data_IF_847522840467
#
_entry.id   IF_847522840467
#
_cell.length_a   1.000
_cell.length_b   1.000
_cell.length_c   1.000
_cell.angle_alpha   90.00
_cell.angle_beta   90.00
_cell.angle_gamma   90.00
#
_symmetry.space_group_name_H-M   'P 1'
#
loop_
_entity.id
_entity.type
_entity.pdbx_description
1 polymer ?
#
# COMPACT_ATOMS: atom_id res chain seq x y z
N UNK A 1 41.35 87.92 15.25
CA UNK A 1 39.89 86.51 15.52
C UNK A 1 40.04 85.19 14.99
N UNK A 2 39.83 84.13 15.76
CA UNK A 2 40.02 83.26 15.43
C UNK A 2 39.37 82.07 15.04
N UNK A 3 40.82 81.14 14.51
CA UNK A 3 40.86 80.37 13.81
C UNK A 3 39.67 78.79 14.56
N UNK A 4 38.62 78.40 13.86
CA UNK A 4 37.94 77.42 14.56
C UNK A 4 38.58 76.26 13.50
N UNK A 5 38.83 75.12 14.92
CA UNK A 5 39.33 73.94 14.24
C UNK A 5 38.11 73.02 14.29
N UNK A 6 37.59 72.35 13.23
CA UNK A 6 36.69 71.19 12.83
C UNK A 6 37.06 69.94 13.35
N UNK A 7 37.01 69.46 14.41
CA UNK A 7 37.37 67.85 14.56
C UNK A 7 36.25 66.84 14.08
N UNK A 8 36.48 66.30 13.08
CA UNK A 8 35.17 65.74 11.92
C UNK A 8 35.08 63.80 13.08
N UNK A 9 34.33 63.80 14.26
CA UNK A 9 33.61 62.51 14.90
C UNK A 9 33.57 61.64 13.97
N UNK A 10 33.66 61.12 13.32
CA UNK A 10 33.28 59.51 12.87
C UNK A 10 32.55 58.59 14.14
N UNK A 11 31.11 58.70 14.02
CA UNK A 11 30.34 57.63 14.69
C UNK A 11 30.07 56.55 13.68
N UNK A 12 30.92 55.81 13.74
CA UNK A 12 30.05 54.30 13.06
C UNK A 12 28.96 53.33 13.97
N UNK A 13 27.41 53.35 13.80
CA UNK A 13 26.79 53.01 14.01
C UNK A 13 26.72 51.31 13.31
N UNK A 14 27.25 50.54 14.01
CA UNK A 14 26.89 49.31 13.42
C UNK A 14 25.64 48.68 13.68
N UNK A 15 24.64 48.58 12.57
CA UNK A 15 23.42 47.77 12.62
C UNK A 15 23.29 46.58 12.81
N UNK A 16 22.94 45.85 13.90
CA UNK A 16 23.21 44.70 13.96
C UNK A 16 21.36 44.50 13.62
N UNK A 17 21.40 43.54 11.95
CA UNK A 17 20.36 42.93 11.59
C UNK A 17 20.33 42.02 12.44
N UNK A 18 19.62 41.73 13.50
CA UNK A 18 19.60 40.19 13.76
C UNK A 18 17.90 39.35 12.85
N UNK A 19 18.56 38.83 11.68
CA UNK A 19 17.44 37.66 11.55
C UNK A 19 16.92 36.69 11.52
N UNK A 20 15.61 36.89 12.85
CA UNK A 20 14.95 35.60 13.41
C UNK A 20 14.69 34.65 12.21
N UNK A 21 15.73 33.57 11.38
CA UNK A 21 15.01 32.88 10.81
C UNK A 21 14.44 31.90 12.00
N UNK A 22 12.84 32.13 11.88
CA UNK A 22 12.01 31.38 12.58
C UNK A 22 12.17 30.21 11.70
N UNK A 23 12.56 28.73 12.14
CA UNK A 23 12.80 27.41 11.91
C UNK A 23 11.60 27.36 12.69
N UNK A 24 10.10 27.59 11.91
CA UNK A 24 8.69 26.77 12.19
C UNK A 24 9.37 24.99 11.81
N UNK A 25 9.85 24.35 12.53
CA UNK A 25 9.75 23.28 12.95
C UNK A 25 8.19 22.35 12.29
N UNK A 26 8.01 23.38 10.90
CA UNK A 26 6.65 22.34 10.14
C UNK A 26 6.94 20.43 10.29
N UNK A 27 5.98 20.48 11.30
CA UNK A 27 6.08 18.62 11.30
C UNK A 27 5.24 18.18 10.38
N UNK A 28 5.70 18.18 8.98
CA UNK A 28 4.71 17.88 8.29
C UNK A 28 4.11 16.56 7.91
N UNK A 29 2.75 16.36 7.45
CA UNK A 29 1.66 15.60 8.12
C UNK A 29 2.48 13.99 7.23
N UNK A 30 1.81 13.17 8.18
CA UNK A 30 2.35 11.75 7.93
C UNK A 30 1.13 11.75 7.06
N UNK A 31 1.78 10.69 5.38
CA UNK A 31 0.55 10.83 4.10
C UNK A 31 1.19 10.06 3.23
N UNK A 32 0.90 9.49 2.07
CA UNK A 32 1.16 8.62 1.16
C UNK A 32 1.89 10.21 -0.04
N UNK A 33 3.47 9.93 -0.16
CA UNK A 33 3.50 10.39 -1.66
C UNK A 33 3.92 10.19 -2.78
N UNK A 34 3.70 11.32 -3.66
CA UNK A 34 3.74 11.35 -5.06
C UNK A 34 5.21 10.97 -5.33
N UNK A 35 5.30 10.43 -7.09
CA UNK A 35 6.53 10.54 -7.88
C UNK A 35 7.33 12.00 -7.16
N UNK A 36 6.55 13.25 -6.95
CA UNK A 36 7.74 14.53 -6.66
C UNK A 36 7.86 14.56 -5.37
N UNK A 37 7.33 13.75 -4.27
CA UNK A 37 7.56 13.45 -2.80
C UNK A 37 6.36 14.86 -1.96
N UNK A 38 5.33 14.98 -2.70
CA UNK A 38 4.13 16.08 -2.86
C UNK A 38 3.20 15.22 -1.90
N UNK A 39 2.17 15.47 -0.64
CA UNK A 39 1.57 14.76 -0.40
C UNK A 39 0.19 14.37 -1.53
N UNK A 40 -0.23 12.73 -1.15
CA UNK A 40 -1.40 12.52 -2.52
C UNK A 40 -2.40 11.73 -1.02
N UNK A 41 -3.95 11.58 -1.89
CA UNK A 41 -5.16 11.33 -1.03
C UNK A 41 -4.52 9.39 -1.49
N UNK A 42 -4.38 9.07 -2.63
CA UNK A 42 -3.76 7.46 -2.53
C UNK A 42 -2.80 7.94 -3.69
N UNK A 43 -2.06 6.67 -4.01
CA UNK A 43 -1.86 6.39 -5.28
C UNK A 43 -1.72 4.39 -5.46
N UNK A 44 -1.38 4.07 -6.66
CA UNK A 44 -1.05 3.05 -7.11
C UNK A 44 0.27 2.45 -7.67
N UNK A 45 1.29 2.04 -7.53
CA UNK A 45 2.01 1.55 -8.19
C UNK A 45 1.77 -0.04 -8.99
N UNK A 46 1.63 -0.45 -9.86
CA UNK A 46 2.39 -1.55 -11.20
C UNK A 46 3.55 -1.76 -11.47
N UNK A 47 4.37 -2.44 -10.46
CA UNK A 47 6.04 -3.18 -10.96
C UNK A 47 5.40 -3.84 -12.03
N UNK A 48 6.70 -3.80 -12.99
CA UNK A 48 6.67 -4.66 -14.56
C UNK A 48 7.22 -6.05 -13.88
N UNK A 49 6.85 -7.11 -14.56
CA UNK A 49 7.36 -8.26 -13.94
C UNK A 49 9.14 -8.11 -15.37
N UNK A 50 9.63 -8.75 -14.89
CA UNK A 50 11.46 -8.84 -15.73
C UNK A 50 10.79 -9.89 -16.97
N UNK A 51 10.00 -10.90 -16.72
CA UNK A 51 9.47 -11.61 -18.17
C UNK A 51 8.36 -11.20 -18.69
N UNK A 52 8.15 -10.27 -19.78
CA UNK A 52 7.20 -10.07 -21.18
C UNK A 52 7.10 -10.77 -22.34
N UNK A 53 5.75 -10.72 -22.45
CA UNK A 53 5.81 -11.64 -23.73
C UNK A 53 6.45 -10.88 -25.34
N UNK A 54 7.72 -10.64 -25.90
CA UNK A 54 8.61 -10.61 -26.53
C UNK A 54 10.03 -9.64 -25.79
N UNK A 55 9.84 -9.53 -24.58
CA UNK A 55 10.86 -8.62 -23.97
C UNK A 55 11.46 -9.17 -22.60
N UNK A 56 12.31 -9.46 -22.08
CA UNK A 56 12.98 -9.34 -20.37
C UNK A 56 13.53 -8.09 -20.15
N UNK A 57 12.45 -7.11 -19.14
CA UNK A 57 13.16 -5.98 -18.73
C UNK A 57 13.85 -6.18 -17.66
N UNK A 58 13.74 -5.00 -16.67
CA UNK A 58 14.52 -4.91 -15.59
C UNK A 58 13.96 -5.73 -14.10
N UNK A 59 12.79 -5.69 -14.44
CA UNK A 59 12.02 -6.02 -13.39
C UNK A 59 11.84 -4.92 -12.40
N UNK A 60 12.14 -3.79 -12.03
CA UNK A 60 12.27 -3.04 -11.37
C UNK A 60 11.27 -1.46 -12.03
N UNK A 61 11.34 -1.65 -13.20
CA UNK A 61 10.29 -0.27 -13.51
C UNK A 61 8.94 -0.46 -12.97
N UNK A 62 7.90 0.46 -13.20
CA UNK A 62 6.57 0.73 -12.85
C UNK A 62 5.53 1.64 -13.25
N UNK A 63 4.55 0.74 -13.68
CA UNK A 63 3.53 2.31 -13.83
C UNK A 63 3.55 2.69 -12.49
N UNK A 64 2.41 4.07 -12.58
CA UNK A 64 2.41 5.01 -11.78
C UNK A 64 0.91 5.11 -11.68
N UNK A 65 0.09 5.25 -10.72
CA UNK A 65 -1.30 6.11 -10.69
C UNK A 65 -1.58 6.88 -9.11
N UNK A 66 -2.25 7.56 -9.48
CA UNK A 66 -2.85 8.70 -8.52
C UNK A 66 -3.64 9.52 -8.74
N UNK A 67 -4.35 10.57 -8.17
CA UNK A 67 -5.75 10.69 -8.47
C UNK A 67 -5.14 12.10 -8.97
N UNK A 68 -4.26 12.82 -9.25
CA UNK A 68 -3.60 13.54 -10.00
C UNK A 68 -3.99 13.63 -11.77
N UNK A 69 -3.25 12.35 -11.73
CA UNK A 69 -2.41 11.72 -13.09
C UNK A 69 -3.60 11.19 -14.13
N UNK A 70 -4.55 10.56 -13.37
CA UNK A 70 -5.68 9.88 -14.15
C UNK A 70 -5.69 8.63 -14.91
N UNK A 71 -4.51 8.78 -15.28
CA UNK A 71 -4.38 6.99 -16.00
C UNK A 71 -2.76 6.65 -15.69
N UNK A 72 -2.84 5.51 -16.13
CA UNK A 72 -1.32 4.72 -15.94
C UNK A 72 0.00 5.56 -16.54
N UNK A 73 0.70 5.88 -15.61
CA UNK A 73 2.17 6.62 -16.46
C UNK A 73 2.76 5.68 -16.17
N UNK A 74 3.80 5.39 -17.36
CA UNK A 74 5.69 5.11 -16.92
C UNK A 74 5.97 5.71 -15.78
N UNK A 75 6.50 5.26 -14.56
CA UNK A 75 7.22 5.87 -13.26
C UNK A 75 8.71 6.66 -14.36
N UNK A 76 9.56 7.58 -14.26
CA UNK A 76 10.64 8.08 -14.15
C UNK A 76 11.92 7.26 -13.49
N UNK A 77 11.12 6.53 -12.06
CA UNK A 77 11.89 6.14 -11.49
C UNK A 77 12.09 4.81 -11.21
N UNK A 78 12.81 3.89 -10.50
CA UNK A 78 13.14 2.69 -10.51
C UNK A 78 12.35 2.19 -8.75
N UNK A 79 11.32 1.46 -8.50
CA UNK A 79 11.08 0.68 -7.36
C UNK A 79 12.45 0.29 -6.42
N UNK A 80 13.02 -0.34 -7.18
CA UNK A 80 14.28 -0.51 -6.37
C UNK A 80 15.56 0.92 -5.45
N UNK A 81 14.81 2.15 -5.94
CA UNK A 81 15.18 3.49 -5.22
C UNK A 81 14.62 4.36 -4.20
N UNK A 82 15.05 4.72 -2.98
CA UNK A 82 14.42 5.72 -2.67
C UNK A 82 14.02 6.66 -3.07
N UNK A 83 13.74 6.87 -4.59
CA UNK A 83 12.73 8.27 -5.40
C UNK A 83 11.55 7.27 -5.52
N UNK A 84 10.62 7.95 -6.15
CA UNK A 84 9.42 7.96 -6.68
C UNK A 84 8.36 7.65 -4.93
N UNK A 85 7.55 7.16 -5.57
CA UNK A 85 6.08 7.29 -4.67
C UNK A 85 6.58 6.65 -3.27
N UNK A 86 6.66 5.24 -3.89
CA UNK A 86 7.01 4.39 -2.51
C UNK A 86 8.76 4.79 -1.38
N UNK A 87 9.30 4.59 -2.28
CA UNK A 87 10.37 5.70 -1.56
C UNK A 87 10.37 7.11 -1.00
N UNK A 88 9.43 7.95 -1.29
CA UNK A 88 9.12 9.03 -1.08
C UNK A 88 8.51 8.96 -0.24
N UNK A 89 7.38 8.17 0.09
CA UNK A 89 6.46 7.67 1.47
C UNK A 89 6.69 7.26 2.40
N UNK A 90 7.58 6.02 2.56
CA UNK A 90 8.60 5.43 3.45
C UNK A 90 9.94 6.36 3.94
N UNK A 91 10.48 7.70 3.24
CA UNK A 91 11.22 7.91 3.49
C UNK A 91 10.71 9.14 4.86
N UNK A 92 9.52 9.04 5.23
CA UNK A 92 8.69 9.63 6.41
C UNK A 92 9.10 8.43 7.49
N UNK A 93 9.23 7.06 7.25
CA UNK A 93 9.54 6.02 8.29
C UNK A 93 11.05 6.24 8.44
N UNK A 94 11.72 5.99 7.53
CA UNK A 94 13.68 5.94 7.71
C UNK A 94 14.06 7.30 8.15
N UNK A 95 14.05 8.49 6.82
CA UNK A 95 15.03 9.41 7.06
C UNK A 95 14.47 10.19 8.25
N UNK A 96 12.51 10.60 7.97
CA UNK A 96 12.14 10.81 9.58
C UNK A 96 12.15 10.59 10.45
N UNK A 97 12.96 9.27 10.48
CA UNK A 97 13.15 8.47 11.60
C UNK A 97 11.81 8.75 12.45
N UNK A 98 10.69 8.51 12.15
CA UNK A 98 9.25 7.99 13.26
C UNK A 98 9.47 6.91 13.69
N UNK A 99 10.57 5.87 12.98
CA UNK A 99 10.48 4.69 13.87
C UNK A 99 11.41 4.92 15.60
N UNK A 100 11.69 5.72 15.27
CA UNK A 100 12.38 6.16 16.91
C UNK A 100 11.30 7.05 17.68
N UNK A 101 10.03 7.76 17.18
CA UNK A 101 9.31 8.38 17.67
C UNK A 101 8.19 7.54 19.02
N UNK A 102 7.83 8.50 19.85
CA UNK A 102 6.68 7.88 21.11
C UNK A 102 5.42 8.92 20.35
N UNK A 103 5.57 9.63 19.36
CA UNK A 103 4.65 10.37 19.07
C UNK A 103 3.81 9.69 17.76
N UNK A 104 4.21 8.95 17.01
CA UNK A 104 3.46 7.91 15.85
C UNK A 104 3.76 6.55 16.49
N UNK A 105 2.68 5.94 15.92
CA UNK A 105 2.64 4.65 15.87
C UNK A 105 3.00 4.22 13.96
N UNK A 106 4.14 2.98 14.45
CA UNK A 106 4.58 2.23 13.01
C UNK A 106 4.59 0.78 12.80
N UNK A 107 4.20 -0.17 12.01
CA UNK A 107 4.20 -1.56 11.73
C UNK A 107 4.24 -1.95 10.55
N UNK A 108 5.19 -2.54 10.27
CA UNK A 108 5.72 -3.27 9.19
C UNK A 108 5.52 -4.92 9.25
N UNK A 109 4.51 -5.03 8.22
CA UNK A 109 4.39 -6.65 8.26
C UNK A 109 4.38 -7.31 7.00
N UNK A 110 4.87 -8.68 6.84
CA UNK A 110 5.15 -9.45 5.70
C UNK A 110 5.16 -11.02 5.90
N UNK A 111 4.36 -11.43 5.89
CA UNK A 111 4.31 -13.37 5.95
C UNK A 111 6.05 -14.22 5.37
N UNK A 112 6.13 -13.49 4.25
CA UNK A 112 7.54 -13.18 4.52
C UNK A 112 8.58 -12.14 4.13
N UNK A 113 9.07 -11.85 5.75
CA UNK A 113 9.56 -11.15 5.99
C UNK A 113 10.96 -10.70 5.56
N UNK A 114 11.92 -9.68 5.04
CA UNK A 114 13.05 -9.04 5.05
C UNK A 114 14.23 -9.84 5.58
N UNK A 115 14.75 -10.91 5.53
CA UNK A 115 16.23 -11.74 6.13
C UNK A 115 15.84 -12.93 6.84
N UNK A 116 14.20 -12.96 7.16
CA UNK A 116 13.97 -13.49 8.45
C UNK A 116 13.38 -14.79 7.70
N UNK A 117 13.53 -16.11 8.28
CA UNK A 117 12.83 -17.15 7.69
C UNK A 117 10.71 -17.14 7.52
N UNK A 118 10.73 -18.13 6.74
CA UNK A 118 9.10 -18.01 6.45
C UNK A 118 8.54 -18.86 7.67
N UNK A 119 7.29 -18.15 8.28
CA UNK A 119 6.74 -18.94 9.20
C UNK A 119 5.48 -19.66 9.02
N UNK A 120 5.13 -20.67 9.37
CA UNK A 120 3.15 -20.57 9.01
C UNK A 120 2.27 -20.48 10.02
N UNK A 121 1.18 -20.32 9.62
CA UNK A 121 -0.29 -20.03 10.59
C UNK A 121 -0.50 -18.41 10.79
N UNK A 122 0.28 -17.72 10.04
CA UNK A 122 0.29 -15.76 9.79
C UNK A 122 -0.26 -15.90 8.09
N UNK A 123 -1.43 -14.52 8.35
CA UNK A 123 -2.13 -14.17 6.76
C UNK A 123 -1.21 -14.02 6.02
N UNK A 124 -1.45 -14.58 4.79
CA UNK A 124 -0.66 -13.87 3.57
C UNK A 124 -1.33 -12.47 3.37
N UNK A 125 -0.35 -11.47 3.86
CA UNK A 125 -0.73 -10.44 4.05
C UNK A 125 0.84 -9.33 4.12
N UNK A 126 0.61 -8.13 3.44
CA UNK A 126 2.20 -7.64 3.91
C UNK A 126 1.64 -5.84 3.57
N UNK A 127 2.76 -5.09 4.24
CA UNK A 127 2.49 -3.93 4.18
C UNK A 127 3.16 -2.91 5.15
N UNK A 128 2.47 -1.46 5.20
CA UNK A 128 3.54 -0.68 6.35
C UNK A 128 2.00 0.12 7.01
N UNK A 129 1.71 0.61 8.07
CA UNK A 129 1.45 1.40 8.66
C UNK A 129 2.45 2.42 9.06
N UNK A 130 2.35 3.59 8.96
CA UNK A 130 2.70 4.71 9.58
C UNK A 130 1.77 6.31 9.82
N UNK A 131 0.63 6.14 10.96
CA UNK A 131 0.61 7.61 11.54
C UNK A 131 0.41 8.08 12.95
N UNK A 132 0.01 9.37 12.98
CA UNK A 132 0.31 9.71 14.38
C UNK A 132 -1.27 10.40 14.93
N UNK A 133 -1.51 11.21 16.01
CA UNK A 133 -3.19 11.53 16.46
C UNK A 133 -3.60 12.37 15.39
N UNK A 134 -3.21 12.76 14.09
CA UNK A 134 -3.61 13.70 12.80
C UNK A 134 -4.34 12.96 12.00
N UNK A 135 -3.22 11.98 11.73
CA UNK A 135 -3.04 11.61 9.99
C UNK A 135 -2.02 10.46 9.73
N UNK A 136 -1.99 9.43 9.18
CA UNK A 136 -1.35 8.84 8.23
C UNK A 136 -1.51 8.35 7.12
N UNK A 137 -0.83 6.86 7.14
CA UNK A 137 -0.76 6.04 5.55
C UNK A 137 -0.74 4.85 5.71
N UNK A 138 -1.88 3.68 5.24
CA UNK A 138 -2.02 2.72 4.75
C UNK A 138 -1.35 2.04 3.86
N UNK A 139 -0.04 1.20 3.38
CA UNK A 139 0.13 1.34 1.87
C UNK A 139 -0.01 -0.59 2.29
N UNK A 140 -1.00 -0.95 1.63
CA UNK A 140 -0.71 -2.68 1.33
C UNK A 140 0.17 -3.00 -0.36
N UNK A 141 0.80 -3.97 -0.20
CA UNK A 141 1.48 -4.57 -1.46
C UNK A 141 1.77 -6.02 -1.33
N UNK A 142 2.17 -6.58 -2.61
CA UNK A 142 2.35 -7.91 -3.08
C UNK A 142 3.62 -8.31 -2.31
N UNK A 143 4.64 -7.19 -2.23
CA UNK A 143 5.77 -7.51 -2.29
C UNK A 143 7.19 -8.40 -1.58
N UNK A 144 7.31 -9.68 -1.35
CA UNK A 144 7.66 -10.29 -0.56
C UNK A 144 9.40 -9.99 0.06
N UNK A 145 9.37 -10.09 1.27
CA UNK A 145 10.66 -9.57 1.60
C UNK A 145 10.90 -8.39 2.13
N UNK A 146 9.52 -7.45 1.56
CA UNK A 146 10.01 -5.72 1.74
C UNK A 146 8.80 -5.11 2.59
N UNK A 147 9.04 -4.23 3.51
CA UNK A 147 9.89 -2.98 2.81
C UNK A 147 11.52 -3.75 3.91
N UNK A 148 12.12 -2.97 4.58
CA UNK A 148 13.62 -3.33 4.94
C UNK A 148 13.26 -3.13 6.39
N UNK A 149 14.19 -3.55 7.60
CA UNK A 149 14.22 -3.12 8.59
C UNK A 149 14.41 -1.60 8.78
N UNK A 150 13.90 -0.57 9.84
CA UNK A 150 13.93 0.73 9.92
C UNK A 150 15.58 1.11 9.75
N UNK A 151 16.62 0.81 10.60
CA UNK A 151 17.72 0.60 10.50
C UNK A 151 18.76 0.93 9.45
N UNK A 152 18.20 -0.34 8.33
CA UNK A 152 18.78 -0.37 6.89
C UNK A 152 18.04 0.71 5.82
N UNK A 153 17.83 1.60 6.22
CA UNK A 153 16.83 2.65 5.23
C UNK A 153 16.09 2.07 4.23
N UNK A 154 15.80 2.39 3.21
CA UNK A 154 14.79 2.17 2.41
C UNK A 154 15.76 1.05 1.22
N UNK A 155 15.46 -0.47 1.23
CA UNK A 155 16.05 -1.68 0.42
C UNK A 155 15.13 -2.13 -0.42
N UNK A 156 15.55 -2.78 -1.52
CA UNK A 156 14.40 -3.30 -2.18
C UNK A 156 14.82 -4.69 -2.50
N UNK A 157 14.00 -6.01 -2.48
CA UNK A 157 14.75 -6.90 -2.48
C UNK A 157 14.42 -8.00 -4.12
N UNK A 158 15.78 -8.28 -3.62
CA UNK A 158 16.73 -8.67 -5.23
C UNK A 158 15.17 -9.82 -5.99
N UNK A 159 14.77 -10.95 -5.21
CA UNK A 159 13.06 -11.68 -5.25
C UNK A 159 12.44 -10.45 -5.74
N UNK A 160 12.52 -9.48 -5.41
CA UNK A 160 10.82 -9.02 -5.73
C UNK A 160 10.84 -8.29 -7.57
N UNK A 161 11.96 -8.40 -8.04
CA UNK A 161 12.18 -8.39 -9.39
C UNK A 161 11.56 -9.46 -10.30
N UNK A 162 11.46 -10.24 -9.82
CA UNK A 162 11.07 -11.32 -10.83
C UNK A 162 9.75 -11.04 -11.64
N UNK A 163 8.73 -10.73 -10.55
CA UNK A 163 7.49 -10.90 -10.95
C UNK A 163 6.90 -9.79 -10.78
N UNK A 164 5.79 -9.15 -11.31
CA UNK A 164 4.74 -7.79 -11.24
C UNK A 164 4.29 -8.00 -9.55
N UNK A 165 4.02 -6.56 -9.69
CA UNK A 165 3.71 -6.60 -8.18
C UNK A 165 2.88 -5.25 -8.08
N UNK A 166 1.57 -5.47 -7.65
CA UNK A 166 1.06 -3.96 -6.77
C UNK A 166 1.55 -3.37 -5.28
N UNK A 167 1.35 -2.36 -5.52
CA UNK A 167 0.91 -1.53 -4.04
C UNK A 167 0.11 -0.45 -4.28
N UNK A 168 -0.77 -0.52 -2.89
CA UNK A 168 -1.81 0.66 -2.89
C UNK A 168 -1.31 1.37 -1.98
N UNK A 169 -1.31 3.16 -1.84
CA UNK A 169 -0.85 3.63 -0.68
C UNK A 169 -2.16 4.83 -0.09
N UNK A 170 -3.26 4.30 0.79
CA UNK A 170 -3.98 5.38 1.32
C UNK A 170 -3.79 6.31 2.10
N UNK A 171 -3.64 7.60 2.18
CA UNK A 171 -3.80 8.30 3.38
C UNK A 171 -5.11 8.86 3.92
N UNK A 172 -5.10 8.22 5.42
CA UNK A 172 -5.95 8.71 6.20
C UNK A 172 -6.23 9.33 7.51
N UNK A 173 -7.29 10.03 7.68
CA UNK A 173 -7.05 10.26 9.24
C UNK A 173 -6.81 9.34 10.37
N UNK A 174 -6.60 10.10 11.75
CA UNK A 174 -6.74 8.75 12.43
C UNK A 174 -7.44 8.47 13.18
N UNK A 175 -8.87 8.53 13.08
CA UNK A 175 -9.96 7.90 13.19
C UNK A 175 -10.09 6.62 12.55
N UNK A 176 -10.15 7.04 11.07
CA UNK A 176 -9.20 5.44 10.55
C UNK A 176 -9.12 4.04 10.46
N UNK A 177 -7.76 4.48 11.37
CA UNK A 177 -7.01 3.38 11.94
C UNK A 177 -7.29 2.38 13.41
N UNK A 178 -8.62 3.14 13.57
CA UNK A 178 -9.59 2.26 14.56
C UNK A 178 -10.46 1.30 14.01
N UNK A 179 -10.59 1.52 12.84
CA UNK A 179 -11.08 0.81 11.62
C UNK A 179 -10.04 -0.38 11.19
N UNK A 180 -9.25 -0.18 10.62
CA UNK A 180 -7.93 -0.48 10.14
C UNK A 180 -7.28 -1.91 10.94
N UNK A 181 -6.98 -1.48 12.51
CA UNK A 181 -6.70 -2.27 13.89
C UNK A 181 -7.79 -3.57 13.94
N UNK A 182 -8.88 -2.96 13.57
CA UNK A 182 -9.78 -4.23 14.29
C UNK A 182 -9.81 -5.11 13.13
N UNK A 183 -9.57 -4.74 11.29
CA UNK A 183 -9.45 -5.39 10.39
C UNK A 183 -7.99 -6.42 10.57
N UNK A 184 -6.85 -5.56 10.71
CA UNK A 184 -5.90 -6.81 11.16
C UNK A 184 -5.96 -7.92 11.83
N UNK A 185 -7.15 -7.79 12.89
CA UNK A 185 -7.23 -8.88 13.53
C UNK A 185 -7.45 -9.86 13.48
N UNK A 186 -8.32 -10.08 11.75
CA UNK A 186 -9.06 -10.64 11.27
C UNK A 186 -7.80 -11.74 10.26
N UNK A 187 -6.71 -10.80 9.73
CA UNK A 187 -5.70 -10.55 8.74
C UNK A 187 -4.57 -11.52 9.24
N UNK A 188 -4.22 -11.24 10.57
CA UNK A 188 -3.58 -11.89 11.58
C UNK A 188 -1.80 -11.87 10.72
N UNK A 189 -1.35 -10.29 10.53
CA UNK A 189 -0.41 -10.14 10.12
C UNK A 189 0.74 -10.36 10.74
N UNK A 190 1.96 -11.06 10.07
CA UNK A 190 3.26 -11.03 10.51
C UNK A 190 3.93 -9.96 10.72
N UNK A 191 4.22 -8.97 12.25
CA UNK A 191 4.52 -7.70 12.44
C UNK A 191 5.83 -8.15 12.54
N UNK A 192 7.03 -7.67 12.04
CA UNK A 192 8.58 -8.41 11.86
C UNK A 192 8.85 -6.85 12.73
N UNK A 193 8.48 -5.71 12.69
CA UNK A 193 9.31 -4.59 13.25
C UNK A 193 7.97 -3.46 13.08
N UNK A 194 7.40 -3.25 14.48
CA UNK A 194 6.51 -2.58 15.54
C UNK A 194 6.38 -1.89 15.96
N UNK A 195 6.26 -0.52 16.20
CA UNK A 195 5.49 0.35 17.79
C UNK A 195 4.20 1.02 17.89
N UNK A 196 3.77 1.00 19.07
CA UNK A 196 2.74 1.42 19.33
C UNK A 196 2.66 1.97 21.16
N UNK A 197 3.27 3.18 20.55
CA UNK A 197 3.27 3.92 21.81
C UNK A 197 2.65 4.14 22.93
N UNK A 198 2.69 4.71 24.50
CA UNK A 198 1.61 4.57 25.26
C UNK A 198 0.68 5.32 25.46
N UNK A 199 0.53 6.41 24.65
CA UNK A 199 -0.28 7.47 24.27
C UNK A 199 -1.59 7.10 23.38
N UNK A 200 -1.25 5.68 22.45
CA UNK A 200 -2.16 4.95 21.55
C UNK A 200 -2.51 4.02 22.20
N UNK A 201 -2.17 2.93 22.92
CA UNK A 201 -2.72 2.01 23.47
C UNK A 201 -4.36 1.63 23.79
N UNK A 202 -4.52 2.68 24.26
CA UNK A 202 -6.04 2.83 25.05
C UNK A 202 -7.47 2.81 24.12
N UNK A 203 -6.57 2.86 22.71
CA UNK A 203 -7.72 3.41 21.39
C UNK A 203 -7.45 2.40 20.15
N UNK A 204 -5.69 1.54 20.58
CA UNK A 204 -5.64 1.12 19.43
C UNK A 204 -5.23 -0.59 20.04
N UNK A 205 -5.61 -1.13 21.32
CA UNK A 205 -5.30 -2.24 21.90
C UNK A 205 -4.81 -3.41 21.51
N UNK A 206 -5.65 -3.68 20.07
CA UNK A 206 -5.46 -4.72 19.23
C UNK A 206 -4.58 -4.58 18.29
N UNK A 207 -4.27 -4.26 18.11
CA UNK A 207 -2.53 -3.35 17.32
C UNK A 207 -1.23 -3.61 18.50
N UNK A 208 -1.71 -3.39 19.77
CA UNK A 208 -0.81 -2.98 20.67
C UNK A 208 -0.55 -4.74 21.11
N UNK A 209 -1.40 -5.74 20.73
CA UNK A 209 -1.63 -7.22 21.41
C UNK A 209 -0.85 -7.92 20.01
N UNK A 210 -1.38 -7.23 18.37
CA UNK A 210 -0.64 -8.03 17.00
C UNK A 210 0.88 -7.36 17.94
N UNK A 211 1.23 -6.60 17.79
CA UNK A 211 2.84 -6.25 17.70
C UNK A 211 3.56 -6.72 18.86
N UNK A 212 2.80 -7.08 20.12
CA UNK A 212 3.47 -8.35 20.67
C UNK A 212 3.45 -9.42 20.65
N UNK A 213 3.08 -10.27 19.41
CA UNK A 213 2.88 -11.66 18.99
C UNK A 213 1.84 -11.89 19.23
N UNK A 214 0.51 -11.65 20.11
CA UNK A 214 -0.74 -12.12 20.37
C UNK A 214 -1.50 -12.65 19.40
N UNK A 215 -2.11 -13.24 19.48
CA UNK A 215 -3.21 -13.91 18.04
C UNK A 215 -4.73 -13.55 18.92
N UNK A 216 -5.35 -12.38 19.03
CA UNK A 216 -6.35 -12.13 19.07
C UNK A 216 -7.49 -12.70 18.49
N UNK A 217 -8.52 -13.34 19.47
CA UNK A 217 -9.53 -14.08 18.44
C UNK A 217 -10.52 -13.20 17.90
N UNK A 218 -11.27 -13.01 16.18
CA UNK A 218 -11.59 -12.12 16.05
C UNK A 218 -13.35 -12.94 16.26
N UNK A 219 -14.37 -11.63 16.15
CA UNK A 219 -15.77 -12.55 16.58
C UNK A 219 -16.54 -13.10 15.72
N UNK A 220 -16.35 -12.83 14.26
CA UNK A 220 -16.31 -13.43 12.97
C UNK A 220 -15.39 -14.45 12.75
N UNK A 221 -15.41 -15.25 11.62
CA UNK A 221 -14.40 -15.70 10.39
C UNK A 221 -14.31 -14.37 8.87
N UNK A 222 -14.91 -13.29 8.78
CA UNK A 222 -14.81 -12.46 8.18
C UNK A 222 -15.07 -10.85 9.02
N UNK A 223 -14.48 -10.06 7.90
CA UNK A 223 -15.24 -8.44 8.52
C UNK A 223 -15.45 -7.72 7.21
N UNK A 224 -16.60 -6.71 6.83
CA UNK A 224 -16.14 -5.30 6.12
C UNK A 224 -15.80 -4.61 6.83
N UNK A 225 -15.48 -3.32 6.45
CA UNK A 225 -15.32 -2.14 6.93
C UNK A 225 -14.97 -0.89 5.64
N UNK A 226 -15.76 -0.18 5.42
CA UNK A 226 -15.74 1.40 5.29
C UNK A 226 -14.79 2.63 5.61
N UNK A 227 -13.69 2.47 4.61
CA UNK A 227 -12.88 3.49 4.68
C UNK A 227 -13.15 4.78 4.33
N UNK A 228 -13.05 5.87 4.85
CA UNK A 228 -12.72 7.49 4.32
C UNK A 228 -11.13 8.10 3.94
N UNK A 229 -10.65 7.69 2.54
CA UNK A 229 -9.20 8.74 2.45
C UNK A 229 -9.70 9.98 3.36
N UNK A 230 -8.36 10.90 3.28
CA UNK A 230 -7.96 12.06 3.86
C UNK A 230 -9.36 13.49 2.89
N UNK A 231 -9.44 13.05 1.63
CA UNK A 231 -10.02 14.03 0.72
C UNK A 231 -11.70 12.82 0.83
N UNK A 232 -11.76 12.36 1.46
CA UNK A 232 -13.02 11.65 1.06
C UNK A 232 -13.48 10.42 0.21
N UNK A 233 -12.65 10.07 -0.08
CA UNK A 233 -12.66 8.80 -1.27
C UNK A 233 -13.16 7.43 -0.72
N UNK A 234 -13.84 6.83 -0.71
CA UNK A 234 -14.50 5.69 -0.01
C UNK A 234 -13.92 4.80 -0.36
N UNK A 235 -13.24 3.85 0.34
CA UNK A 235 -12.67 2.67 0.46
C UNK A 235 -13.42 1.47 1.16
N UNK A 236 -13.77 0.19 0.70
CA UNK A 236 -13.87 -1.04 1.40
C UNK A 236 -12.90 -2.02 1.51
N UNK A 237 -12.51 -2.32 2.98
CA UNK A 237 -12.12 -3.04 3.62
C UNK A 237 -12.60 -4.05 4.06
N UNK A 238 -12.25 -5.73 2.87
CA UNK A 238 -12.42 -6.97 2.81
C UNK A 238 -11.95 -7.56 3.69
N UNK A 239 -11.83 -8.20 4.34
CA UNK A 239 -10.50 -9.66 5.53
C UNK A 239 -11.34 -10.77 6.03
N UNK A 240 -10.63 -11.46 5.80
CA UNK A 240 -10.76 -12.70 6.04
C UNK A 240 -10.10 -13.52 6.96
N UNK A 241 -10.10 -14.38 7.96
CA UNK A 241 -9.22 -15.25 9.16
C UNK A 241 -9.29 -16.25 8.75
N UNK A 242 -8.24 -17.50 8.97
CA UNK A 242 -7.84 -18.77 8.22
C UNK A 242 -9.13 -19.29 8.32
N UNK A 243 -10.91 -19.01 9.07
CA UNK A 243 -11.71 -19.64 9.42
C UNK A 243 -12.19 -19.73 8.30
N UNK A 244 -12.69 -18.71 7.65
CA UNK A 244 -13.34 -18.57 6.71
C UNK A 244 -12.55 -19.60 5.69
N UNK A 245 -13.57 -20.48 4.63
CA UNK A 245 -12.18 -21.91 4.00
C UNK A 245 -12.31 -21.24 2.72
N UNK A 246 -13.41 -20.61 2.01
CA UNK A 246 -13.50 -20.16 0.82
C UNK A 246 -13.20 -19.51 0.21
N UNK A 247 -13.17 -19.35 -1.08
CA UNK A 247 -12.39 -18.26 -1.97
C UNK A 247 -12.71 -17.10 -1.77
N UNK A 248 -11.92 -15.57 -1.09
CA UNK A 248 -12.58 -14.74 -0.59
C UNK A 248 -13.05 -13.93 -1.63
N UNK A 249 -13.09 -14.02 -3.07
CA UNK A 249 -13.60 -13.54 -4.41
C UNK A 249 -14.47 -14.07 -4.67
N UNK A 250 -14.87 -15.31 -4.84
CA UNK A 250 -15.65 -16.36 -5.34
C UNK A 250 -17.09 -16.19 -3.98
N UNK A 251 -16.60 -16.68 -3.06
CA UNK A 251 -17.75 -16.88 -2.06
C UNK A 251 -18.10 -16.03 -1.54
N UNK A 252 -17.54 -14.90 -1.37
CA UNK A 252 -17.79 -13.42 -1.03
C UNK A 252 -18.17 -11.76 -1.14
N UNK A 253 -16.32 -11.58 -1.86
CA UNK A 253 -16.51 -10.41 -2.50
C UNK A 253 -17.43 -10.23 -3.64
N UNK A 254 -17.40 -11.03 -4.84
CA UNK A 254 -18.32 -10.53 -5.84
C UNK A 254 -19.75 -10.69 -5.36
N UNK A 255 -19.99 -11.84 -4.27
CA UNK A 255 -21.50 -11.61 -3.86
C UNK A 255 -21.65 -10.28 -2.91
N UNK A 256 -20.93 -10.01 -1.68
CA UNK A 256 -20.98 -8.38 -1.22
C UNK A 256 -20.94 -7.45 -1.95
N UNK A 257 -20.22 -7.35 -3.25
CA UNK A 257 -20.38 -6.13 -4.01
C UNK A 257 -21.40 -6.62 -4.90
N UNK A 258 -22.28 -7.80 -5.30
CA UNK A 258 -23.12 -7.91 -6.31
C UNK A 258 -22.66 -7.70 -7.77
N UNK A 259 -21.28 -8.28 -8.12
CA UNK A 259 -20.52 -7.56 -9.24
C UNK A 259 -19.81 -8.67 -9.50
N UNK A 260 -20.11 -9.43 -11.41
CA UNK A 260 -18.87 -10.41 -11.85
C UNK A 260 -17.45 -9.78 -11.89
N UNK A 261 -17.00 -10.49 -11.02
CA UNK A 261 -15.48 -10.04 -11.05
C UNK A 261 -14.18 -10.79 -11.91
N UNK A 262 -13.73 -9.97 -12.54
CA UNK A 262 -12.22 -10.11 -13.08
C UNK A 262 -11.04 -10.10 -12.48
N UNK A 263 -10.37 -11.51 -12.27
CA UNK A 263 -9.57 -11.61 -11.09
C UNK A 263 -7.99 -11.89 -11.69
N UNK A 264 -6.93 -10.86 -11.71
CA UNK A 264 -5.60 -11.15 -11.31
C UNK A 264 -5.09 -11.87 -10.15
N UNK A 265 -4.16 -12.96 -9.64
CA UNK A 265 -3.98 -13.45 -8.47
C UNK A 265 -2.75 -14.51 -8.48
N UNK A 266 -1.76 -14.24 -9.88
CA UNK A 266 -0.84 -14.93 -9.73
C UNK A 266 -1.25 -16.98 -9.55
N UNK A 267 -1.00 -16.97 -11.29
CA UNK A 267 -1.69 -18.42 -12.07
C UNK A 267 -0.83 -19.44 -12.40
N UNK A 268 -0.18 -19.98 -11.32
CA UNK A 268 0.75 -21.14 -11.67
C UNK A 268 0.06 -22.25 -11.70
N UNK A 269 0.16 -22.87 -12.92
CA UNK A 269 -0.44 -23.95 -13.82
C UNK A 269 -0.06 -25.07 -12.85
N UNK A 270 -1.46 -26.15 -12.42
CA UNK A 270 -2.45 -26.81 -11.36
C UNK A 270 -2.50 -26.69 -9.89
N UNK A 271 -1.71 -25.39 -9.54
CA UNK A 271 -1.91 -24.51 -8.57
C UNK A 271 -3.32 -23.76 -8.14
N UNK A 272 -3.81 -23.07 -9.13
CA UNK A 272 -5.18 -21.84 -8.95
C UNK A 272 -6.26 -22.49 -9.29
N UNK A 273 -7.13 -21.65 -8.72
CA UNK A 273 -9.00 -22.48 -8.60
C UNK A 273 -8.66 -21.65 -10.10
N UNK A 274 -10.04 -22.72 -10.53
CA UNK A 274 -10.51 -22.61 -11.92
C UNK A 274 -11.43 -21.13 -11.87
N UNK A 275 -11.62 -20.94 -12.93
CA UNK A 275 -12.86 -19.28 -13.28
C UNK A 275 -14.15 -20.44 -12.39
N UNK A 276 -15.13 -19.39 -11.57
CA UNK A 276 -16.23 -20.23 -10.71
C UNK A 276 -17.32 -19.35 -11.57
N UNK A 277 -18.11 -19.76 -11.86
CA UNK A 277 -19.67 -19.33 -12.43
C UNK A 277 -20.68 -20.25 -11.21
N UNK A 278 -20.41 -20.86 -10.78
CA UNK A 278 -21.58 -21.70 -9.41
C UNK A 278 -22.77 -20.52 -9.13
N UNK A 279 -21.85 -19.65 -8.48
CA UNK A 279 -22.65 -18.47 -7.63
C UNK A 279 -23.20 -17.21 -8.39
N UNK A 280 -24.39 -17.08 -8.00
CA UNK A 280 -24.94 -15.60 -8.85
C UNK A 280 -24.31 -14.74 -9.38
N UNK A 281 -23.22 -14.28 -8.59
CA UNK A 281 -22.04 -13.61 -8.94
C UNK A 281 -20.84 -14.39 -9.71
N UNK A 282 -19.84 -14.62 -10.30
CA UNK A 282 -19.14 -15.02 -11.41
C UNK A 282 -18.08 -14.64 -11.29
N UNK A 283 -16.43 -15.58 -10.74
CA UNK A 283 -15.50 -14.93 -10.76
C UNK A 283 -14.49 -15.61 -12.00
N UNK A 284 -13.71 -14.66 -12.66
CA UNK A 284 -13.20 -15.50 -13.45
C UNK A 284 -11.39 -14.56 -14.23
N UNK A 285 -10.49 -15.58 -13.62
CA UNK A 285 -9.45 -15.81 -14.36
C UNK A 285 -8.97 -14.93 -15.27
N UNK A 286 -7.76 -13.77 -14.68
CA UNK A 286 -7.07 -13.35 -15.69
C UNK A 286 -6.26 -13.56 -16.26
N UNK A 287 -5.62 -14.13 -17.10
CA UNK A 287 -4.73 -15.05 -17.94
C UNK A 287 -3.49 -14.29 -18.61
N UNK A 288 -3.64 -12.80 -18.85
CA UNK A 288 -2.78 -11.81 -19.76
C UNK A 288 -3.24 -10.37 -19.55
N UNK A 289 -2.62 -9.65 -19.31
CA UNK A 289 -2.31 -8.16 -18.74
C UNK A 289 -1.54 -7.69 -19.46
N UNK A 290 -2.38 -6.39 -20.32
CA UNK A 290 -1.71 -5.46 -21.04
C UNK A 290 -1.80 -3.79 -20.66
N UNK A 291 -0.38 -3.79 -19.52
CA UNK A 291 -0.26 -2.06 -19.60
C UNK A 291 -0.10 -1.22 -20.77
N UNK A 292 -0.30 -0.11 -20.40
CA UNK A 292 0.33 1.01 -21.72
C UNK A 292 1.88 1.06 -21.95
N UNK A 293 2.38 1.50 -22.77
CA UNK A 293 3.38 1.19 -23.36
C UNK A 293 4.23 -0.02 -23.29
N UNK A 294 2.81 -0.56 -24.85
CA UNK A 294 2.46 -2.05 -24.66
C UNK A 294 2.97 -2.91 -24.34
N UNK A 295 2.91 -2.70 -22.79
CA UNK A 295 3.44 -4.15 -21.74
C UNK A 295 2.51 -5.22 -21.58
N UNK A 296 3.25 -6.15 -22.56
CA UNK A 296 2.16 -7.35 -22.14
C UNK A 296 2.90 -8.73 -21.42
N UNK A 297 2.18 -9.26 -20.33
CA UNK A 297 2.87 -10.52 -20.34
C UNK A 297 1.57 -11.21 -18.94
N UNK A 298 2.13 -12.76 -19.13
CA UNK A 298 1.00 -13.44 -18.44
C UNK A 298 1.17 -13.49 -16.94
N UNK A 299 0.35 -13.54 -16.75
CA UNK A 299 -0.70 -13.61 -15.12
C UNK A 299 0.50 -14.65 -14.05
N UNK A 300 1.10 -15.82 -14.88
CA UNK A 300 2.12 -16.51 -14.44
C UNK A 300 3.59 -15.74 -13.67
N UNK A 301 3.76 -14.96 -14.41
CA UNK A 301 4.86 -13.62 -14.44
C UNK A 301 4.37 -12.22 -13.00
N UNK A 302 3.08 -12.37 -12.38
CA UNK A 302 2.55 -11.46 -11.95
C UNK A 302 1.83 -12.00 -10.12
N UNK A 303 2.58 -11.32 -9.76
CA UNK A 303 2.65 -11.34 -8.13
C UNK A 303 1.32 -10.61 -7.61
N UNK A 304 0.86 -9.52 -8.50
CA UNK A 304 0.10 -8.30 -8.14
C UNK A 304 -1.50 -9.88 -7.67
N UNK A 305 -2.21 -8.95 -6.86
CA UNK A 305 -3.54 -9.64 -6.89
C UNK A 305 -4.48 -8.06 -6.81
N UNK A 306 -5.22 -8.56 -7.62
CA UNK A 306 -6.16 -7.46 -7.92
C UNK A 306 -7.52 -8.22 -8.99
N UNK A 307 -8.75 -7.33 -8.97
CA UNK A 307 -10.25 -7.68 -9.22
C UNK A 307 -10.72 -6.26 -9.76
N UNK A 308 -11.08 -6.66 -10.97
CA UNK A 308 -12.28 -5.35 -11.26
C UNK A 308 -13.31 -6.29 -11.56
N UNK A 309 -14.30 -5.09 -11.75
CA UNK A 309 -16.11 -5.59 -12.60
C UNK A 309 -15.94 -5.87 -13.55
N UNK A 310 -16.63 -6.64 -14.09
CA UNK A 310 -16.81 -7.60 -15.57
C UNK A 310 -17.50 -6.33 -16.30
N UNK A 311 -18.79 -6.15 -15.65
CA UNK A 311 -19.38 -4.83 -16.20
C UNK A 311 -18.80 -3.81 -15.82
N UNK A 312 -18.89 -2.71 -16.87
CA UNK A 312 -18.43 -1.46 -16.64
C UNK A 312 -19.19 -0.38 -15.64
N UNK A 313 -20.36 -0.64 -15.51
CA UNK A 313 -21.38 0.01 -14.62
C UNK A 313 -21.07 0.02 -13.28
N UNK A 314 -20.89 -1.35 -12.55
CA UNK A 314 -19.89 -1.77 -11.43
C UNK A 314 -19.08 -0.63 -10.62
N UNK A 315 -18.80 -0.07 -11.71
CA UNK A 315 -16.77 0.19 -11.59
C UNK A 315 -16.10 -0.26 -10.46
N UNK A 316 -16.08 -1.38 -9.70
CA UNK A 316 -15.73 -2.16 -8.97
C UNK A 316 -13.44 -2.22 -9.23
N UNK A 317 -13.04 -1.70 -8.27
CA UNK A 317 -11.87 -2.16 -8.16
C UNK A 317 -10.97 -2.71 -6.74
N UNK A 318 -10.70 -3.56 -6.73
CA UNK A 318 -10.02 -4.07 -5.59
C UNK A 318 -8.54 -4.46 -5.81
N UNK A 319 -7.66 -4.48 -4.71
CA UNK A 319 -6.43 -4.68 -5.01
C UNK A 319 -6.51 -5.31 -3.26
N UNK A 320 -5.56 -6.88 -3.43
CA UNK A 320 -5.27 -7.45 -2.01
C UNK A 320 -4.13 -8.23 -2.08
N UNK A 321 -4.55 -9.52 -1.09
CA UNK A 321 -3.52 -10.36 -0.64
C UNK A 321 -3.43 -11.86 -0.95
N UNK A 322 -4.68 -12.67 -1.13
CA UNK A 322 -4.80 -13.69 -1.56
C UNK A 322 -4.80 -14.20 -3.23
N UNK A 323 -3.99 -15.00 -3.43
CA UNK A 323 -3.66 -15.76 -4.65
C UNK A 323 -4.90 -16.93 -4.32
N UNK A 324 -5.92 -17.32 -5.73
CA UNK A 324 -6.98 -17.72 -5.84
C UNK A 324 -5.88 -19.02 -5.95
N UNK A 325 -5.96 -19.76 -5.37
CA UNK A 325 -5.15 -21.11 -5.08
C UNK A 325 -5.71 -21.99 -3.95
N UNK A 326 -6.08 -23.14 -3.72
CA UNK A 326 -6.12 -24.29 -2.35
C UNK A 326 -5.26 -23.61 -1.50
N UNK A 327 -3.96 -23.78 -1.42
CA UNK A 327 -3.57 -23.25 -0.06
C UNK A 327 -3.73 -21.72 0.48
N UNK A 328 -4.35 -20.91 -0.47
CA UNK A 328 -4.63 -19.10 0.54
C UNK A 328 -6.04 -19.72 1.27
N UNK A 329 -6.92 -20.75 0.86
CA UNK A 329 -8.43 -20.73 1.13
C UNK A 329 -8.05 -21.01 2.87
N UNK A 330 -7.28 -21.57 3.47
CA UNK A 330 -7.15 -21.58 4.69
C UNK A 330 -6.02 -20.68 5.75
N UNK A 331 -5.66 -19.17 4.85
CA UNK A 331 -5.16 -17.92 5.75
C UNK A 331 -6.24 -17.07 5.99
N UNK A 332 -5.48 -16.17 6.31
CA UNK A 332 -6.30 -14.55 6.73
C UNK A 332 -5.37 -14.10 5.80
N UNK A 333 -5.85 -12.81 5.43
CA UNK A 333 -5.67 -11.45 4.27
C UNK A 333 -6.99 -11.54 3.63
N UNK A 334 -6.52 -9.70 2.82
CA UNK A 334 -7.60 -9.42 2.69
C UNK A 334 -7.92 -8.92 1.30
N UNK A 335 -8.96 -7.80 0.90
CA UNK A 335 -8.76 -6.72 -0.74
C UNK A 335 -9.28 -5.65 0.17
N UNK A 336 -8.76 -4.70 -0.35
CA UNK A 336 -9.27 -2.53 -0.18
C UNK A 336 -10.06 -2.59 -1.70
N UNK A 337 -11.25 -2.62 -2.04
CA UNK A 337 -12.09 -2.53 -2.69
C UNK A 337 -12.33 -0.66 -2.81
N UNK A 338 -12.89 -0.27 -3.99
CA UNK A 338 -12.97 0.93 -4.23
C UNK A 338 -13.94 0.86 -5.57
N UNK A 339 -14.50 1.91 -5.20
CA UNK A 339 -15.98 2.47 -6.54
C UNK A 339 -15.44 3.44 -7.59
N UNK A 340 -14.15 4.14 -7.40
CA UNK A 340 -13.20 5.64 -7.97
C UNK A 340 -13.16 4.97 -9.65
N UNK A 341 -13.90 5.71 -10.36
CA UNK A 341 -14.07 5.38 -11.75
C UNK A 341 -12.92 5.57 -12.61
N UNK A 342 -11.68 6.32 -12.16
CA UNK A 342 -10.38 6.66 -12.41
C UNK A 342 -9.61 5.57 -12.15
N UNK A 343 -9.86 4.75 -11.07
CA UNK A 343 -8.62 3.59 -10.70
C UNK A 343 -9.65 2.05 -11.38
N UNK A 344 -10.81 2.13 -11.79
CA UNK A 344 -11.85 1.77 -12.36
C UNK A 344 -11.47 1.25 -14.32
N UNK A 345 -11.45 2.52 -14.46
CA UNK A 345 -10.84 2.75 -15.76
C UNK A 345 -9.30 2.06 -16.07
N UNK A 346 -8.69 2.28 -15.21
CA UNK A 346 -7.32 2.36 -15.59
C UNK A 346 -7.09 1.34 -14.95
N UNK A 347 -7.39 -0.01 -13.99
CA UNK A 347 -7.37 -1.28 -14.02
C UNK A 347 -8.82 -1.96 -15.39
N UNK A 348 -9.45 -1.61 -15.51
CA UNK A 348 -10.08 -2.56 -16.69
C UNK A 348 -9.75 -2.33 -18.14
N UNK A 349 -9.45 -1.47 -18.01
CA UNK A 349 -8.44 -1.59 -19.89
C UNK A 349 -6.94 -2.45 -19.50
N UNK A 350 -6.63 -2.80 -17.97
CA UNK A 350 -5.44 -3.57 -18.94
C UNK A 350 -5.88 -5.04 -18.75
N UNK A 351 -7.00 -5.74 -19.01
CA UNK A 351 -7.56 -7.19 -18.66
C UNK A 351 -7.69 -7.13 -20.03
N UNK A 352 -6.23 -7.88 -20.56
CA UNK A 352 -6.17 -8.20 -21.87
C UNK A 352 -7.12 -9.97 -22.48
N UNK A 353 -6.37 -10.69 -21.56
CA UNK A 353 -7.67 -11.50 -21.95
C UNK A 353 -7.35 -12.63 -20.81
N UNK A 354 -8.86 -13.62 -20.44
CA UNK A 354 -9.34 -13.83 -19.08
C UNK A 354 -10.09 -15.44 -19.44
N UNK A 355 -10.19 -16.53 -18.56
CA UNK A 355 -10.80 -17.35 -18.74
C UNK A 355 -12.45 -16.84 -18.31
N UNK A 356 -13.44 -16.93 -19.19
CA UNK A 356 -14.80 -17.24 -19.14
C UNK A 356 -15.33 -18.25 -18.07
N UNK A 357 -16.08 -18.18 -17.69
CA UNK A 357 -16.80 -20.03 -17.83
C UNK A 357 -17.33 -20.09 -19.33
#
# INVERSE_FOLDING_TARGET
MLHVRMDMHFSSRLQIVIMFVWCTVCSTDISCRNEAGEPVDWFIIYKLPRYKIGEVGSGVDYMYLDSSVGSWQISKYMVNTSQGAIGNTLKQLYAGQAYKSNSSVYALYNDGPPILDYIKGYGHTKGVLLFDHSQGFWLSHSIPHFPSFPERGYLYPSSGKVNGQTALCVTYRYEQFLGIAKQMVYLYPRFYNCSVPATFIAELPQLAQLCKGSKPRPPSDKSMEQLSSIKGETFVSFVKSEHFVDDIYTGWVAQALDADLLVESWQRQGHELPSNCSLPKHVMNIKRIRLPGPVLFQSHYDHSKWCVSRAYEDQVTCLGDLNRGKAQLWRGGGLVCTFNPLIFKAFRQVVDWYFGC
#
